data_IF_155196612947
#
_entry.id   IF_155196612947
#
_cell.length_a   1.000
_cell.length_b   1.000
_cell.length_c   1.000
_cell.angle_alpha   90.00
_cell.angle_beta   90.00
_cell.angle_gamma   90.00
#
_symmetry.space_group_name_H-M   'P 1'
#
loop_
_entity.id
_entity.type
_entity.pdbx_description
1 polymer ?
#
# COMPACT_ATOMS: atom_id res chain seq x y z
N UNK A 1 -0.36 -11.46 18.38
CA UNK A 1 -0.03 -11.45 17.28
C UNK A 1 0.31 -10.11 16.74
N UNK A 2 0.51 -9.13 17.72
CA UNK A 2 1.05 -8.02 17.64
C UNK A 2 2.61 -7.65 17.59
N UNK A 3 3.11 -7.03 16.78
CA UNK A 3 4.56 -6.84 16.74
C UNK A 3 4.61 -5.92 18.26
N UNK A 4 5.88 -5.81 18.69
CA UNK A 4 6.37 -5.90 20.50
C UNK A 4 6.35 -4.26 20.61
N UNK A 5 5.51 -3.19 19.98
CA UNK A 5 5.20 -2.02 19.99
C UNK A 5 4.12 -1.74 20.79
N UNK A 6 4.27 -1.15 22.20
CA UNK A 6 2.88 -0.77 22.72
C UNK A 6 1.96 -0.12 22.59
N UNK A 7 1.10 -0.51 21.40
CA UNK A 7 0.11 -0.20 21.04
C UNK A 7 -1.08 -1.13 21.71
N UNK A 8 -1.75 -0.11 22.10
CA UNK A 8 -3.37 -0.59 22.52
C UNK A 8 -4.38 -1.28 21.63
N UNK A 9 -4.19 -2.72 21.40
CA UNK A 9 -4.75 -3.35 20.76
C UNK A 9 -5.59 -4.17 21.60
N UNK A 10 -5.58 -4.93 22.50
CA UNK A 10 -6.94 -4.55 23.19
C UNK A 10 -7.59 -3.92 23.63
N UNK A 11 -7.63 -2.96 23.75
CA UNK A 11 -8.43 -1.05 24.05
C UNK A 11 -9.14 -1.27 22.99
N UNK A 12 -8.53 -1.15 21.59
CA UNK A 12 -9.31 -0.69 20.60
C UNK A 12 -10.34 -1.64 20.16
N UNK A 13 -9.77 -3.15 20.37
CA UNK A 13 -10.66 -3.99 19.98
C UNK A 13 -11.96 -4.09 20.84
N UNK A 14 -11.61 -3.74 21.81
CA UNK A 14 -12.92 -3.08 22.62
C UNK A 14 -14.21 -2.71 22.44
N UNK A 15 -13.85 -1.46 21.98
CA UNK A 15 -14.97 -0.73 20.62
C UNK A 15 -15.39 -1.52 19.64
N UNK A 16 -15.21 -2.55 19.14
CA UNK A 16 -15.91 -3.34 18.34
C UNK A 16 -16.49 -4.79 18.58
N UNK A 17 -17.98 -5.02 17.91
CA UNK A 17 -17.99 -6.35 18.28
C UNK A 17 -18.84 -6.72 16.35
N UNK A 18 -18.44 -7.89 16.60
CA UNK A 18 -18.78 -9.07 15.10
C UNK A 18 -20.58 -9.07 15.08
N UNK A 19 -21.09 -8.62 14.54
CA UNK A 19 -22.56 -9.11 14.43
C UNK A 19 -23.51 -8.89 12.79
N UNK A 20 -23.92 -9.92 12.79
CA UNK A 20 -24.75 -10.18 11.54
C UNK A 20 -25.98 -8.89 10.98
N UNK A 21 -25.06 -8.64 9.68
CA UNK A 21 -25.71 -7.27 9.08
C UNK A 21 -27.67 -7.75 8.64
N UNK A 22 -27.86 -6.58 9.07
CA UNK A 22 -29.08 -6.16 9.19
C UNK A 22 -29.88 -6.08 8.27
N UNK A 23 -28.98 -5.62 6.71
CA UNK A 23 -29.52 -5.58 5.19
C UNK A 23 -28.85 -6.59 4.22
N UNK A 24 -29.49 -7.36 3.70
CA UNK A 24 -29.05 -8.03 2.67
C UNK A 24 -28.96 -7.17 1.59
N UNK A 25 -27.64 -6.75 1.25
CA UNK A 25 -27.29 -5.70 -0.04
C UNK A 25 -27.45 -6.59 -1.09
N UNK A 26 -28.36 -7.04 -1.72
CA UNK A 26 -28.45 -7.48 -3.28
C UNK A 26 -27.83 -6.50 -4.04
N UNK A 27 -26.33 -7.00 -4.81
CA UNK A 27 -26.06 -6.60 -5.79
C UNK A 27 -26.62 -6.12 -7.23
N UNK A 28 -26.83 -5.24 -7.69
CA UNK A 28 -27.57 -4.80 -8.95
C UNK A 28 -27.45 -5.66 -10.28
N UNK A 29 -26.00 -6.69 -10.15
CA UNK A 29 -25.68 -7.27 -11.44
C UNK A 29 -25.68 -9.07 -10.88
N UNK A 30 -26.50 -9.47 -10.36
CA UNK A 30 -26.95 -10.68 -9.77
C UNK A 30 -25.61 -11.86 -9.31
N UNK A 31 -24.46 -11.36 -8.55
CA UNK A 31 -23.42 -11.84 -8.30
C UNK A 31 -23.70 -11.40 -6.36
N UNK A 32 -23.86 -13.08 -6.21
CA UNK A 32 -24.04 -13.05 -4.68
C UNK A 32 -23.58 -12.70 -3.45
N UNK A 33 -23.67 -11.44 -3.47
CA UNK A 33 -22.38 -10.97 -2.48
C UNK A 33 -23.19 -10.97 -1.25
N UNK A 34 -23.25 -11.83 -0.42
CA UNK A 34 -23.63 -12.30 0.89
C UNK A 34 -22.54 -11.89 1.73
N UNK A 35 -22.68 -10.43 2.36
CA UNK A 35 -22.42 -10.13 3.14
C UNK A 35 -23.27 -10.34 4.47
N UNK A 36 -22.67 -11.22 5.41
CA UNK A 36 -23.55 -11.76 6.20
C UNK A 36 -23.11 -11.11 7.75
N UNK A 37 -22.04 -10.69 7.97
CA UNK A 37 -21.60 -10.15 9.09
C UNK A 37 -20.52 -8.87 8.97
N UNK A 38 -20.04 -8.51 9.89
CA UNK A 38 -19.01 -6.95 10.17
C UNK A 38 -18.54 -7.06 11.52
N UNK A 39 -17.35 -5.95 11.31
CA UNK A 39 -16.63 -5.48 12.99
C UNK A 39 -17.84 -4.25 12.85
N UNK A 40 -18.69 -4.17 14.18
CA UNK A 40 -19.59 -2.96 14.50
C UNK A 40 -18.92 -2.15 15.36
N UNK A 41 -19.21 -1.16 15.03
CA UNK A 41 -18.88 0.11 16.68
C UNK A 41 -19.33 0.05 17.89
N UNK A 42 -18.75 -0.09 18.97
CA UNK A 42 -19.90 -0.45 20.01
C UNK A 42 -20.54 1.09 20.54
N UNK A 43 -20.22 1.89 20.10
CA UNK A 43 -20.81 3.62 20.36
C UNK A 43 -21.35 3.83 21.09
N UNK A 44 -20.26 3.15 22.37
CA UNK A 44 -19.95 3.54 23.78
C UNK A 44 -19.32 5.16 23.84
N UNK A 45 -19.81 6.18 24.96
CA UNK A 45 -19.69 7.25 24.95
C UNK A 45 -17.94 7.76 24.77
N UNK A 46 -16.89 6.47 25.50
CA UNK A 46 -15.18 6.76 25.60
C UNK A 46 -14.85 6.19 23.99
N UNK A 47 -15.73 6.40 23.05
CA UNK A 47 -15.04 5.17 21.86
C UNK A 47 -14.68 6.47 21.04
N UNK A 48 -14.43 7.45 21.02
CA UNK A 48 -14.48 8.56 19.71
C UNK A 48 -12.74 8.50 20.70
N UNK A 49 -12.63 9.34 22.08
CA UNK A 49 -11.87 9.38 22.72
C UNK A 49 -10.54 8.30 22.93
N UNK A 50 -11.09 6.89 22.91
CA UNK A 50 -10.41 5.73 22.70
C UNK A 50 -9.64 5.87 21.15
N UNK A 51 -10.36 5.67 20.51
CA UNK A 51 -9.91 5.70 18.92
C UNK A 51 -9.08 7.15 18.90
N UNK A 52 -9.18 7.93 19.35
CA UNK A 52 -7.73 9.22 19.31
C UNK A 52 -6.74 8.73 20.27
N UNK A 53 -6.76 7.95 20.87
CA UNK A 53 -5.51 7.74 21.96
C UNK A 53 -4.71 6.79 20.79
N UNK A 54 -6.02 5.92 20.86
CA UNK A 54 -5.19 4.51 19.61
C UNK A 54 -4.38 5.28 18.65
N UNK A 55 -4.87 6.59 17.49
CA UNK A 55 -4.56 6.69 16.37
C UNK A 55 -3.31 7.15 17.01
N UNK A 56 -2.99 8.58 17.92
CA UNK A 56 -1.92 8.92 18.18
C UNK A 56 -0.41 7.81 18.72
N UNK A 57 -0.94 6.77 19.43
CA UNK A 57 -0.16 5.74 19.83
C UNK A 57 0.69 5.16 18.55
N UNK A 58 0.08 4.73 17.21
CA UNK A 58 0.33 4.04 16.43
C UNK A 58 0.91 5.16 15.02
N UNK A 59 0.46 6.49 15.35
CA UNK A 59 1.52 7.47 14.99
C UNK A 59 2.62 7.76 15.24
N UNK A 60 2.43 8.07 16.40
CA UNK A 60 4.30 8.43 17.15
C UNK A 60 5.05 7.01 17.10
N UNK A 61 4.31 5.96 17.15
CA UNK A 61 5.06 4.77 16.93
C UNK A 61 6.08 4.49 15.35
N UNK A 62 4.67 4.93 14.16
CA UNK A 62 5.78 4.90 12.49
C UNK A 62 6.48 6.00 12.72
N UNK A 63 6.23 7.82 13.32
CA UNK A 63 7.51 8.34 13.80
C UNK A 63 8.47 8.07 14.36
N UNK A 64 8.59 7.47 15.67
CA UNK A 64 10.11 6.77 16.26
C UNK A 64 10.56 6.22 15.39
N UNK A 65 9.91 5.56 14.70
CA UNK A 65 10.39 4.38 13.57
C UNK A 65 11.13 4.84 12.65
N UNK A 66 10.72 5.97 11.75
CA UNK A 66 10.82 6.80 10.64
C UNK A 66 12.42 7.43 11.48
N UNK A 67 12.16 8.38 12.34
CA UNK A 67 13.23 9.17 12.69
C UNK A 67 14.14 8.19 13.08
N UNK A 68 14.26 7.07 13.37
CA UNK A 68 15.37 6.22 13.73
C UNK A 68 15.63 5.41 12.42
N UNK A 69 14.79 5.65 11.53
CA UNK A 69 15.69 4.56 9.98
C UNK A 69 16.33 5.49 9.35
N UNK A 70 15.95 7.22 9.49
CA UNK A 70 16.71 8.07 8.90
C UNK A 70 18.04 8.15 9.18
N UNK A 71 18.50 7.96 10.45
CA UNK A 71 19.81 7.69 10.74
C UNK A 71 20.98 7.20 10.64
N UNK A 72 20.60 5.63 10.04
CA UNK A 72 20.97 4.87 9.08
C UNK A 72 21.92 6.10 7.67
N UNK A 73 21.13 6.84 7.31
CA UNK A 73 21.79 7.35 5.90
C UNK A 73 22.27 8.69 6.14
N UNK A 74 23.18 9.11 5.37
CA UNK A 74 23.55 10.67 5.24
C UNK A 74 23.00 11.72 5.36
N UNK A 75 23.42 12.87 6.16
CA UNK A 75 22.41 14.20 6.11
C UNK A 75 22.52 14.31 4.78
N UNK A 76 23.57 14.55 3.76
CA UNK A 76 23.54 14.82 2.92
C UNK A 76 24.00 13.93 1.71
N UNK A 77 23.16 14.25 0.29
CA UNK A 77 23.18 13.07 -0.84
C UNK A 77 23.77 13.91 -1.85
N UNK A 78 25.05 13.68 -2.86
CA UNK A 78 25.79 14.50 -3.45
C UNK A 78 24.56 14.67 -4.92
N UNK A 79 24.63 16.15 -5.34
CA UNK A 79 23.94 16.09 -6.68
C UNK A 79 24.84 15.65 -7.63
N UNK A 80 24.69 13.93 -8.04
CA UNK A 80 25.34 13.54 -9.01
C UNK A 80 24.39 13.75 -10.59
N UNK A 81 24.98 14.01 -11.73
CA UNK A 81 24.18 13.99 -12.54
C UNK A 81 23.50 12.51 -13.32
N UNK A 82 24.43 11.55 -13.23
CA UNK A 82 24.51 10.21 -13.14
C UNK A 82 24.80 9.43 -12.33
N UNK A 83 24.53 8.01 -12.97
CA UNK A 83 24.95 7.20 -11.59
C UNK A 83 23.69 5.48 -11.52
N UNK A 84 24.25 4.90 -10.77
CA UNK A 84 23.89 3.85 -10.43
C UNK A 84 22.65 3.89 -9.52
N UNK A 85 21.58 3.98 -9.15
CA UNK A 85 20.56 3.83 -8.27
C UNK A 85 20.16 2.82 -6.87
N UNK A 86 20.45 1.61 -7.65
CA UNK A 86 20.25 0.00 -7.22
C UNK A 86 20.90 -1.08 -7.79
N UNK A 87 21.23 -2.18 -7.17
CA UNK A 87 22.46 -2.96 -7.66
C UNK A 87 21.54 -3.81 -8.82
N UNK A 88 22.51 -4.72 -9.33
CA UNK A 88 22.05 -5.21 -10.59
C UNK A 88 21.29 -6.64 -9.62
N UNK A 89 21.98 -7.32 -8.74
CA UNK A 89 21.03 -8.35 -8.27
C UNK A 89 19.73 -8.12 -7.43
N UNK A 90 19.05 -6.38 -7.18
CA UNK A 90 17.83 -5.93 -6.93
C UNK A 90 16.76 -6.04 -8.09
N UNK A 91 17.62 -5.82 -9.55
CA UNK A 91 17.09 -5.55 -10.85
C UNK A 91 16.94 -7.08 -11.28
N UNK A 92 17.63 -7.97 -10.82
CA UNK A 92 17.16 -9.27 -11.46
C UNK A 92 16.63 -9.74 -10.66
N UNK A 93 16.05 -9.83 -9.71
CA UNK A 93 14.96 -10.19 -8.51
C UNK A 93 13.70 -10.05 -9.70
N UNK A 94 13.62 -8.62 -9.60
CA UNK A 94 12.14 -8.31 -10.50
C UNK A 94 11.94 -8.35 -11.38
N UNK A 95 12.60 -8.91 -12.13
CA UNK A 95 12.56 -9.38 -13.62
C UNK A 95 12.45 -10.59 -13.52
N UNK A 96 12.48 -11.92 -12.98
CA UNK A 96 12.69 -12.99 -12.97
C UNK A 96 11.67 -13.52 -12.27
N UNK A 97 10.91 -12.66 -11.08
CA UNK A 97 9.98 -13.09 -10.06
C UNK A 97 8.50 -12.84 -11.05
N UNK A 98 7.83 -13.68 -10.92
CA UNK A 98 6.26 -14.15 -11.78
C UNK A 98 6.06 -12.90 -11.21
N UNK A 99 5.59 -13.41 -9.70
CA UNK A 99 4.72 -12.24 -8.92
C UNK A 99 4.73 -11.13 -8.73
N UNK A 100 6.13 -10.53 -9.57
CA UNK A 100 6.40 -8.83 -9.60
C UNK A 100 5.82 -8.45 -10.92
N UNK A 101 6.09 -9.47 -11.93
CA UNK A 101 5.76 -9.51 -13.41
C UNK A 101 3.73 -8.52 -13.20
N UNK A 102 3.81 -7.86 -13.68
CA UNK A 102 2.42 -7.39 -14.10
C UNK A 102 1.49 -7.20 -15.22
N UNK A 103 0.62 -7.24 -15.53
CA UNK A 103 -0.17 -7.22 -16.58
C UNK A 103 0.90 -5.77 -17.73
N UNK A 104 1.45 -4.84 -16.85
CA UNK A 104 2.14 -3.76 -17.47
C UNK A 104 3.63 -3.86 -17.63
N UNK A 105 4.37 -5.11 -17.27
CA UNK A 105 5.73 -5.31 -17.04
C UNK A 105 5.99 -5.45 -15.74
N UNK A 106 7.46 -4.99 -15.73
CA UNK A 106 8.54 -5.08 -14.65
C UNK A 106 8.49 -3.60 -13.98
N UNK A 107 9.14 -3.70 -12.55
CA UNK A 107 8.69 -2.10 -12.07
C UNK A 107 10.04 -1.45 -12.17
N UNK A 108 11.08 -2.31 -11.72
CA UNK A 108 12.10 -2.12 -12.01
C UNK A 108 12.77 -2.56 -13.12
N UNK A 109 13.80 -1.44 -13.92
CA UNK A 109 13.75 -1.93 -14.88
C UNK A 109 15.38 -1.23 -15.19
N UNK A 110 16.35 -1.33 -16.54
CA UNK A 110 17.67 -1.03 -16.49
C UNK A 110 17.46 0.48 -16.57
N UNK A 111 16.64 0.79 -17.11
CA UNK A 111 16.46 2.44 -17.28
C UNK A 111 16.49 3.41 -15.92
N UNK A 112 15.42 2.88 -15.80
CA UNK A 112 15.00 3.42 -13.93
C UNK A 112 16.07 3.39 -12.85
N UNK A 113 17.16 2.11 -13.24
CA UNK A 113 18.04 2.21 -12.63
C UNK A 113 19.12 3.50 -12.58
N UNK A 114 18.74 4.20 -13.62
CA UNK A 114 20.46 4.94 -13.82
C UNK A 114 19.50 6.77 -13.74
N UNK A 115 20.05 7.77 -12.59
CA UNK A 115 20.23 8.78 -12.21
C UNK A 115 19.49 9.33 -13.24
N UNK A 116 20.55 9.85 -14.38
CA UNK A 116 20.06 10.38 -15.49
C UNK A 116 18.82 10.25 -16.23
N UNK A 117 18.03 8.90 -16.21
CA UNK A 117 16.94 8.70 -16.78
C UNK A 117 15.80 9.78 -15.69
N UNK A 118 15.52 9.54 -14.82
CA UNK A 118 14.94 10.34 -13.79
C UNK A 118 14.90 11.72 -13.77
N UNK A 119 16.39 12.14 -14.19
CA UNK A 119 16.44 13.51 -14.87
C UNK A 119 15.82 13.71 -15.82
N UNK A 120 16.18 13.21 -16.88
CA UNK A 120 15.34 12.99 -18.34
C UNK A 120 14.20 13.10 -18.38
N UNK A 121 13.08 12.54 -17.65
CA UNK A 121 12.07 12.10 -17.34
C UNK A 121 11.51 13.21 -16.87
N UNK A 122 12.02 13.75 -15.92
CA UNK A 122 11.81 15.23 -15.05
C UNK A 122 11.39 16.38 -16.10
N UNK A 123 12.74 16.60 -17.13
CA UNK A 123 12.17 17.61 -18.00
C UNK A 123 11.79 17.03 -19.45
N UNK A 124 11.43 16.02 -19.74
CA UNK A 124 11.31 15.41 -21.41
C UNK A 124 9.62 15.90 -21.25
N UNK A 125 8.95 16.14 -19.65
CA UNK A 125 7.16 15.66 -20.21
C UNK A 125 6.86 17.21 -21.05
N UNK A 126 7.35 18.07 -21.22
CA UNK A 126 6.52 19.33 -22.09
C UNK A 126 7.58 19.19 -23.23
N UNK A 127 8.40 18.93 -24.21
CA UNK A 127 8.40 19.14 -25.43
C UNK A 127 7.59 18.84 -26.40
N UNK A 128 6.24 18.31 -26.46
CA UNK A 128 5.37 18.00 -27.19
C UNK A 128 4.27 18.97 -27.31
N UNK A 129 3.88 19.73 -26.57
CA UNK A 129 3.25 20.75 -26.68
C UNK A 129 4.03 22.33 -26.92
N UNK A 130 3.62 22.51 -27.97
CA UNK A 130 4.37 23.75 -28.64
C UNK A 130 3.21 24.64 -29.17
N UNK A 131 2.07 24.77 -28.64
CA UNK A 131 1.32 25.84 -29.30
C UNK A 131 0.46 26.67 -28.46
N UNK A 132 0.15 26.67 -26.97
CA UNK A 132 -0.23 26.79 -26.01
C UNK A 132 0.68 27.95 -24.59
N UNK A 133 1.10 29.53 -25.40
CA UNK A 133 1.51 30.29 -24.13
C UNK A 133 2.46 29.82 -22.99
N UNK A 134 3.61 30.54 -23.02
CA UNK A 134 4.59 30.96 -22.19
C UNK A 134 3.95 31.17 -20.85
N UNK A 135 4.27 29.52 -20.30
CA UNK A 135 4.26 29.06 -18.96
C UNK A 135 6.04 28.44 -18.71
N UNK A 136 6.49 29.29 -17.46
CA UNK A 136 7.78 29.00 -17.43
C UNK A 136 8.28 27.07 -17.38
N UNK A 137 9.11 26.90 -18.19
CA UNK A 137 8.91 25.05 -18.06
C UNK A 137 9.20 24.62 -16.44
N UNK A 138 8.11 24.00 -16.25
CA UNK A 138 8.38 23.71 -14.58
C UNK A 138 8.42 22.03 -15.09
N UNK A 139 9.57 21.34 -14.07
CA UNK A 139 10.22 20.53 -13.99
C UNK A 139 9.02 20.04 -13.32
N UNK A 140 8.47 18.49 -13.98
CA UNK A 140 7.45 17.86 -13.04
C UNK A 140 7.29 16.54 -13.60
N UNK A 141 7.35 15.51 -12.56
CA UNK A 141 5.98 14.36 -13.19
C UNK A 141 4.91 14.45 -13.10
N UNK A 142 3.94 13.39 -14.13
CA UNK A 142 2.78 13.06 -14.58
C UNK A 142 2.19 12.11 -14.09
N UNK A 143 0.51 11.82 -14.57
CA UNK A 143 0.27 10.89 -14.29
C UNK A 143 0.67 9.49 -15.56
N UNK A 144 1.78 10.20 -16.68
CA UNK A 144 2.21 9.47 -18.10
C UNK A 144 3.17 8.83 -17.08
N UNK A 145 3.84 9.42 -15.34
CA UNK A 145 4.85 8.80 -14.71
C UNK A 145 4.80 7.92 -14.17
N UNK A 146 3.42 7.02 -14.22
CA UNK A 146 3.41 6.14 -13.24
C UNK A 146 4.09 5.05 -13.13
N UNK A 147 5.05 4.43 -14.20
CA UNK A 147 6.06 3.52 -13.74
C UNK A 147 6.99 3.98 -13.15
N UNK A 148 7.64 5.38 -12.95
CA UNK A 148 8.16 6.07 -12.11
C UNK A 148 8.01 5.90 -10.37
N UNK A 149 6.48 6.22 -9.94
CA UNK A 149 5.76 6.28 -8.96
C UNK A 149 5.99 4.59 -8.20
N UNK A 150 5.77 3.64 -9.18
CA UNK A 150 5.35 2.11 -8.95
C UNK A 150 7.26 1.98 -8.70
N UNK A 151 8.23 2.18 -9.47
CA UNK A 151 9.72 1.94 -8.69
C UNK A 151 9.72 2.39 -7.86
N UNK A 152 9.09 3.93 -7.19
CA UNK A 152 9.40 4.27 -5.97
C UNK A 152 8.89 3.77 -4.72
N UNK A 153 8.01 3.30 -5.17
CA UNK A 153 6.92 1.87 -4.45
C UNK A 153 8.09 0.38 -3.90
N UNK A 154 8.48 0.66 -5.40
CA UNK A 154 9.44 -1.03 -4.67
C UNK A 154 10.17 -0.90 -3.96
N UNK A 155 10.80 0.40 -4.47
CA UNK A 155 12.32 0.74 -4.17
C UNK A 155 12.23 0.85 -2.20
N UNK A 156 10.94 1.40 -1.82
CA UNK A 156 10.43 1.61 -0.06
C UNK A 156 10.45 0.30 0.26
N UNK A 157 9.60 -0.50 -0.35
CA UNK A 157 8.82 -2.47 -0.15
C UNK A 157 10.44 -2.61 0.32
N UNK A 158 11.57 -2.74 -0.54
CA UNK A 158 13.01 -3.31 -0.60
C UNK A 158 13.65 -3.24 0.24
N UNK A 159 13.25 -1.53 0.59
CA UNK A 159 14.24 -0.86 1.70
C UNK A 159 15.34 -0.49 0.98
N UNK A 160 15.51 -0.46 -0.40
CA UNK A 160 16.71 0.05 -0.86
C UNK A 160 16.22 1.99 -0.90
N UNK A 161 16.70 2.23 0.58
CA UNK A 161 16.13 3.95 0.28
C UNK A 161 17.58 4.95 0.38
N UNK A 162 18.53 4.30 0.01
CA UNK A 162 19.38 5.46 -0.60
C UNK A 162 18.78 5.77 -1.67
N UNK A 163 18.58 4.98 -2.54
CA UNK A 163 18.49 5.10 -3.98
C UNK A 163 17.03 5.97 -3.76
N UNK A 164 15.99 5.88 -2.45
CA UNK A 164 14.43 6.93 -2.75
C UNK A 164 15.44 8.06 -2.09
N UNK A 165 16.23 7.98 -1.23
CA UNK A 165 16.64 9.23 -0.36
C UNK A 165 17.31 10.38 -1.33
N UNK A 166 17.94 9.86 -2.46
CA UNK A 166 19.08 10.62 -3.04
C UNK A 166 18.03 10.95 -4.39
N UNK A 167 16.81 10.24 -4.52
CA UNK A 167 15.99 10.72 -5.92
C UNK A 167 15.47 12.23 -5.16
N UNK A 168 14.88 11.73 -3.48
CA UNK A 168 13.82 12.76 -3.22
C UNK A 168 14.43 14.05 -2.82
N UNK A 169 15.64 13.63 -2.86
CA UNK A 169 16.54 15.17 -1.79
C UNK A 169 17.06 15.94 -3.27
N UNK A 170 17.07 14.81 -4.49
CA UNK A 170 18.08 15.47 -5.69
C UNK A 170 17.80 16.82 -6.19
N UNK A 171 17.89 17.67 -6.80
CA UNK A 171 17.56 18.85 -7.15
C UNK A 171 17.00 19.29 -8.62
N UNK A 172 17.39 18.74 -9.27
CA UNK A 172 16.34 18.30 -10.64
C UNK A 172 15.57 17.09 -10.74
N UNK A 173 15.26 16.71 -9.51
CA UNK A 173 14.08 15.37 -9.72
C UNK A 173 12.76 15.87 -8.38
N UNK A 174 11.85 16.18 -8.96
CA UNK A 174 10.71 16.44 -8.15
C UNK A 174 9.79 15.33 -8.03
N UNK A 175 10.40 14.51 -6.83
CA UNK A 175 10.08 13.27 -6.45
C UNK A 175 8.40 13.54 -5.88
N UNK A 176 8.25 14.62 -4.90
CA UNK A 176 6.71 14.79 -4.68
C UNK A 176 5.73 14.39 -5.48
N UNK A 177 6.28 15.02 -6.68
CA UNK A 177 4.90 15.00 -8.19
C UNK A 177 4.17 13.32 -7.79
N UNK A 178 5.13 12.45 -7.89
CA UNK A 178 4.58 10.78 -7.97
C UNK A 178 3.86 10.47 -6.84
N UNK A 179 3.43 11.54 -5.83
CA UNK A 179 3.04 11.19 -4.16
C UNK A 179 1.52 10.85 -4.68
N UNK A 180 0.68 11.80 -5.38
CA UNK A 180 -0.83 11.79 -5.28
C UNK A 180 -1.15 11.73 -7.17
N UNK A 181 0.08 11.11 -7.33
CA UNK A 181 -0.68 10.70 -8.96
C UNK A 181 -2.30 10.61 -8.94
N UNK A 182 -3.17 10.91 -10.07
CA UNK A 182 -4.57 9.88 -10.11
C UNK A 182 -4.69 11.03 -11.25
N UNK A 183 -5.90 9.81 -12.16
CA UNK A 183 -6.73 10.46 -12.90
C UNK A 183 -8.31 9.53 -12.97
N UNK A 184 -9.00 10.06 -12.07
CA UNK A 184 -10.32 9.98 -11.52
C UNK A 184 -10.40 8.73 -10.57
N UNK A 185 -8.96 8.46 -9.89
CA UNK A 185 -8.69 7.49 -9.01
C UNK A 185 -7.13 7.97 -8.71
N UNK A 186 -6.81 7.52 -7.62
CA UNK A 186 -5.18 7.37 -7.11
C UNK A 186 -4.18 6.57 -7.27
N UNK A 187 -3.75 6.72 -7.86
CA UNK A 187 -2.23 5.42 -7.65
C UNK A 187 -0.67 5.61 -7.70
N UNK A 188 -0.69 6.84 -7.06
CA UNK A 188 0.55 7.40 -6.50
C UNK A 188 1.29 6.75 -5.83
N UNK A 189 2.44 7.30 -4.92
CA UNK A 189 3.44 6.48 -4.06
C UNK A 189 2.34 6.14 -2.81
N UNK A 190 1.55 7.12 -3.01
CA UNK A 190 0.63 7.32 -1.30
C UNK A 190 -0.18 5.83 -1.10
N UNK A 191 -0.40 5.09 -2.32
CA UNK A 191 -0.88 4.17 -2.29
C UNK A 191 -0.31 2.84 -1.20
N UNK A 192 1.07 3.52 -0.84
CA UNK A 192 1.69 2.27 -0.06
C UNK A 192 1.16 2.20 1.41
N UNK A 193 0.89 3.53 1.72
CA UNK A 193 0.43 4.23 3.20
C UNK A 193 -0.81 3.45 3.25
N UNK A 194 -2.05 3.91 2.13
CA UNK A 194 -3.31 3.13 2.51
C UNK A 194 -3.57 2.26 2.83
N UNK A 195 -2.70 1.16 1.85
CA UNK A 195 -2.94 -0.27 1.89
C UNK A 195 -2.31 -0.86 3.40
N UNK A 196 -1.08 -0.29 3.23
CA UNK A 196 -0.06 -0.75 4.46
C UNK A 196 -1.14 -1.02 5.60
N UNK A 197 -1.32 0.40 5.81
CA UNK A 197 -2.57 1.14 7.47
C UNK A 197 -3.62 0.13 6.99
N UNK A 198 -4.36 -0.23 6.41
CA UNK A 198 -5.46 -0.44 6.06
C UNK A 198 -5.44 -2.25 6.42
N UNK A 199 -4.30 -3.09 6.16
CA UNK A 199 -4.04 -3.79 6.13
C UNK A 199 -3.63 -4.13 7.58
N UNK A 200 -2.50 -3.51 8.01
CA UNK A 200 -1.85 -3.74 9.33
C UNK A 200 -2.74 -2.82 10.66
N UNK A 201 -3.72 -2.32 10.53
CA UNK A 201 -4.70 -2.27 11.64
C UNK A 201 -5.74 -3.13 11.24
N UNK A 202 -6.53 -3.46 10.06
CA UNK A 202 -7.38 -4.57 10.58
C UNK A 202 -6.95 -5.65 10.70
N UNK A 203 -6.07 -6.43 10.54
CA UNK A 203 -5.62 -7.45 10.81
C UNK A 203 -5.35 -7.89 12.02
N UNK A 204 -4.67 -6.71 13.31
CA UNK A 204 -4.35 -6.60 14.13
C UNK A 204 -5.22 -6.60 15.05
N UNK A 205 -6.46 -5.59 14.69
CA UNK A 205 -7.83 -5.78 15.26
C UNK A 205 -8.41 -7.11 14.84
N UNK A 206 -8.75 -7.82 13.98
CA UNK A 206 -9.23 -9.07 13.61
C UNK A 206 -8.74 -9.85 14.57
N UNK A 207 -7.51 -9.98 14.81
CA UNK A 207 -6.74 -10.99 15.69
C UNK A 207 -7.28 -10.87 16.99
N UNK A 208 -7.78 -9.87 17.42
CA UNK A 208 -8.37 -9.75 18.67
C UNK A 208 -9.90 -10.89 19.03
N UNK A 209 -10.01 -11.46 18.10
CA UNK A 209 -11.50 -11.76 17.65
C UNK A 209 -11.12 -13.80 17.22
N UNK A 210 -10.39 -14.29 18.24
CA UNK A 210 -9.76 -15.45 17.66
C UNK A 210 -11.25 -16.66 17.09
N UNK A 211 -12.31 -16.27 18.01
CA UNK A 211 -13.60 -17.01 17.29
C UNK A 211 -13.57 -16.99 15.54
N UNK A 212 -13.32 -16.13 15.26
CA UNK A 212 -13.57 -15.49 13.61
C UNK A 212 -12.15 -15.54 12.69
N UNK A 213 -10.98 -15.61 13.77
CA UNK A 213 -9.65 -15.88 12.49
C UNK A 213 -9.74 -17.60 12.64
N UNK A 214 -10.42 -18.42 13.77
CA UNK A 214 -10.37 -20.26 13.33
C UNK A 214 -11.62 -20.24 11.86
N UNK A 215 -11.33 -21.49 11.46
CA UNK A 215 -12.21 -22.23 10.10
C UNK A 215 -12.31 -21.19 9.23
N UNK A 216 -11.71 -20.24 9.02
CA UNK A 216 -11.44 -19.64 7.55
C UNK A 216 -13.26 -18.64 8.30
N UNK A 217 -13.42 -18.21 9.45
CA UNK A 217 -14.95 -17.73 9.75
C UNK A 217 -15.07 -16.17 9.16
N UNK A 218 -13.59 -15.45 9.33
CA UNK A 218 -13.57 -13.93 9.13
C UNK A 218 -13.60 -13.79 7.20
N UNK A 219 -13.62 -14.43 6.73
CA UNK A 219 -13.52 -14.75 4.98
C UNK A 219 -15.46 -14.26 5.16
N UNK A 220 -16.41 -14.20 6.13
CA UNK A 220 -17.46 -13.97 6.09
C UNK A 220 -17.94 -12.19 5.94
N UNK A 221 -16.98 -11.71 6.91
CA UNK A 221 -16.59 -10.95 6.97
C UNK A 221 -16.68 -9.56 5.87
N UNK A 222 -17.62 -8.44 5.54
CA UNK A 222 -17.30 -7.75 5.03
C UNK A 222 -16.13 -6.76 4.69
N UNK A 223 -15.43 -6.22 6.01
CA UNK A 223 -14.51 -5.37 5.81
C UNK A 223 -13.41 -6.16 5.76
N UNK A 224 -13.29 -7.91 5.91
CA UNK A 224 -12.36 -8.75 5.24
C UNK A 224 -12.14 -8.93 3.67
N UNK A 225 -13.46 -8.79 3.37
CA UNK A 225 -13.94 -9.28 2.03
C UNK A 225 -13.46 -8.27 1.11
N UNK A 226 -13.70 -6.57 2.04
CA UNK A 226 -13.08 -5.53 0.74
C UNK A 226 -11.41 -5.58 1.52
N UNK A 227 -11.08 -5.44 2.23
CA UNK A 227 -9.28 -5.42 2.44
C UNK A 227 -8.85 -6.37 1.38
N UNK A 228 -9.19 -7.79 1.24
CA UNK A 228 -9.16 -8.91 0.68
C UNK A 228 -8.87 -8.32 -0.96
N UNK A 229 -10.00 -7.97 -1.19
CA UNK A 229 -10.55 -7.14 -2.52
C UNK A 229 -9.34 -5.73 -3.14
N UNK A 230 -9.10 -5.10 -2.20
CA UNK A 230 -8.64 -3.58 -2.03
C UNK A 230 -7.20 -4.16 -2.65
N UNK A 231 -6.54 -5.35 -1.43
CA UNK A 231 -4.83 -5.46 -1.51
C UNK A 231 -4.29 -6.89 -2.65
N UNK A 232 -5.68 -6.75 -3.45
CA UNK A 232 -5.55 -7.71 -4.65
C UNK A 232 -5.64 -7.76 -5.90
N UNK A 233 -6.71 -6.82 -6.03
CA UNK A 233 -7.41 -6.27 -7.31
C UNK A 233 -6.38 -5.26 -7.92
N UNK A 234 -6.02 -5.57 -9.19
CA UNK A 234 -5.54 -4.68 -10.50
C UNK A 234 -6.06 -3.43 -10.49
N UNK A 235 -4.87 -2.33 -10.38
CA UNK A 235 -5.51 -0.54 -10.89
C UNK A 235 -4.16 -0.27 -11.47
N UNK A 236 -4.24 0.87 -11.61
CA UNK A 236 -3.51 1.37 -13.23
C UNK A 236 -2.30 2.05 -12.38
N UNK A 237 -1.97 1.45 -10.99
CA UNK A 237 -0.76 1.56 -10.71
C UNK A 237 -0.29 0.76 -9.53
N UNK A 238 0.62 -0.47 -10.09
CA UNK A 238 0.45 -2.17 -9.18
C UNK A 238 1.72 -2.42 -8.79
N UNK A 239 2.93 -1.46 -8.43
CA UNK A 239 3.79 -1.38 -7.61
C UNK A 239 3.52 -1.75 -5.80
N UNK A 240 2.55 -1.42 -5.40
CA UNK A 240 2.34 -2.26 -3.66
C UNK A 240 1.58 -2.80 -4.11
N UNK A 241 1.17 -4.06 -5.00
CA UNK A 241 0.19 -5.40 -4.65
C UNK A 241 1.25 -6.58 -4.61
N UNK A 242 2.40 -6.62 -5.01
CA UNK A 242 3.01 -8.07 -4.79
C UNK A 242 2.97 -8.52 -3.47
N UNK A 243 3.91 -7.36 -2.49
CA UNK A 243 3.34 -7.57 -1.31
C UNK A 243 2.57 -8.22 -0.67
N UNK A 244 1.45 -7.94 -1.37
CA UNK A 244 -0.49 -7.66 -0.59
C UNK A 244 -1.04 -9.38 -1.23
N UNK A 245 -0.26 -9.60 -2.49
CA UNK A 245 -0.87 -10.79 -2.97
C UNK A 245 -0.42 -11.47 -2.75
N UNK A 246 1.00 -11.52 -2.82
CA UNK A 246 2.12 -13.21 -2.40
C UNK A 246 1.23 -13.15 -0.43
N UNK A 247 1.15 -12.59 -0.08
CA UNK A 247 0.19 -12.40 1.70
C UNK A 247 -1.42 -13.43 1.35
N UNK A 248 -1.85 -12.92 0.89
CA UNK A 248 -3.48 -13.24 0.75
C UNK A 248 -3.37 -14.47 -0.07
N UNK A 249 -2.92 -14.24 -1.53
CA UNK A 249 -2.77 -15.71 -2.49
C UNK A 249 -1.56 -16.77 -2.29
N UNK A 250 -1.65 -17.99 -2.88
CA UNK A 250 -1.17 -18.48 -3.53
C UNK A 250 -0.82 -18.62 -5.07
N UNK A 251 0.07 -19.09 -5.82
CA UNK A 251 0.39 -19.66 -7.30
C UNK A 251 -0.15 -20.92 -7.23
N UNK A 252 -1.19 -21.42 -8.30
CA UNK A 252 -1.59 -22.88 -8.60
C UNK A 252 -0.78 -23.49 -9.48
N UNK A 253 0.13 -23.69 -9.05
CA UNK A 253 0.97 -24.70 -10.25
C UNK A 253 0.56 -25.66 -10.93
N UNK A 254 -0.85 -26.41 -10.54
CA UNK A 254 -1.38 -27.12 -11.58
C UNK A 254 -2.13 -26.14 -12.59
N UNK A 255 -2.12 -24.69 -12.50
CA UNK A 255 -3.30 -24.04 -13.69
C UNK A 255 -2.51 -23.84 -14.66
N UNK A 256 -2.43 -24.23 -15.73
CA UNK A 256 -1.26 -24.44 -16.96
C UNK A 256 -2.09 -23.16 -17.69
N UNK A 257 -1.65 -22.17 -17.90
CA UNK A 257 -1.84 -20.46 -18.22
C UNK A 257 -2.91 -20.76 -19.47
N UNK A 258 -3.94 -20.22 -18.76
CA UNK A 258 -5.50 -20.03 -19.64
C UNK A 258 -5.46 -18.80 -19.44
N UNK A 259 -5.82 -18.15 -21.22
CA UNK A 259 -6.18 -16.53 -20.65
C UNK A 259 -6.92 -16.11 -19.25
N UNK A 260 -6.27 -15.48 -18.77
CA UNK A 260 -7.59 -14.69 -17.67
C UNK A 260 -9.02 -14.09 -17.54
N UNK A 261 -9.78 -15.14 -17.05
CA UNK A 261 -11.18 -15.40 -17.05
C UNK A 261 -11.59 -13.82 -16.79
N UNK A 262 -12.14 -12.83 -17.40
CA UNK A 262 -12.88 -11.80 -17.51
C UNK A 262 -14.18 -12.02 -16.45
N UNK A 263 -14.41 -12.26 -15.25
CA UNK A 263 -15.12 -11.94 -14.58
C UNK A 263 -15.14 -10.75 -14.09
N UNK A 264 -15.39 -9.63 -14.99
CA UNK A 264 -16.17 -8.39 -14.79
C UNK A 264 -14.44 -7.22 -14.08
N UNK A 265 -14.59 -6.36 -13.36
CA UNK A 265 -13.46 -5.21 -13.55
C UNK A 265 -12.38 -6.43 -12.31
N UNK A 266 -12.29 -7.43 -12.23
CA UNK A 266 -11.14 -8.35 -11.17
C UNK A 266 -10.57 -9.13 -12.72
N UNK A 267 -9.40 -8.85 -12.70
CA UNK A 267 -8.59 -9.50 -13.82
C UNK A 267 -7.79 -10.97 -12.58
N UNK A 268 -8.77 -11.81 -11.99
CA UNK A 268 -7.85 -12.90 -11.38
C UNK A 268 -6.98 -13.86 -12.53
N UNK A 269 -6.17 -14.39 -12.60
CA UNK A 269 -5.76 -15.53 -13.56
C UNK A 269 -6.17 -16.14 -12.52
N UNK A 270 -6.68 -17.53 -13.46
CA UNK A 270 -6.67 -19.00 -12.66
C UNK A 270 -6.13 -19.79 -12.31
N UNK A 271 -4.73 -19.10 -12.23
CA UNK A 271 -3.30 -19.62 -11.07
C UNK A 271 -3.33 -18.90 -9.63
N UNK A 272 -4.54 -18.54 -8.95
CA UNK A 272 -4.17 -18.34 -7.67
C UNK A 272 -5.34 -18.87 -6.95
N UNK A 273 -4.95 -19.02 -5.89
CA UNK A 273 -5.70 -20.05 -4.82
C UNK A 273 -5.58 -18.21 -3.46
N UNK A 274 -6.84 -18.45 -2.81
CA UNK A 274 -7.24 -18.04 -1.67
C UNK A 274 -5.96 -18.80 0.01
N UNK A 275 -5.35 -17.92 0.34
CA UNK A 275 -4.91 -18.84 1.51
C UNK A 275 -6.10 -18.19 3.05
N UNK A 276 -5.66 -19.63 3.96
CA UNK A 276 -5.75 -19.14 5.10
C UNK A 276 -4.68 -18.37 5.90
N UNK A 277 -5.13 -16.99 6.14
CA UNK A 277 -4.08 -16.18 6.55
C UNK A 277 -3.78 -16.38 7.94
N UNK A 278 -4.61 -16.97 8.40
CA UNK A 278 -4.79 -17.39 9.98
C UNK A 278 -4.20 -18.83 10.39
N UNK A 279 -3.76 -19.23 9.43
CA UNK A 279 -3.52 -20.73 9.44
C UNK A 279 -1.88 -21.08 9.85
N UNK A 280 -1.00 -19.46 9.05
CA UNK A 280 0.58 -19.68 8.97
C UNK A 280 0.71 -18.56 9.74
N UNK A 281 0.73 -18.27 11.19
CA UNK A 281 0.64 -17.04 12.42
C UNK A 281 2.30 -16.64 11.97
N UNK A 282 3.49 -17.57 11.55
CA UNK A 282 4.60 -16.91 11.40
C UNK A 282 4.59 -16.11 10.11
N UNK A 283 3.80 -16.21 9.21
CA UNK A 283 4.06 -15.23 7.64
C UNK A 283 2.65 -14.07 8.14
N UNK A 284 1.70 -14.24 9.20
CA UNK A 284 1.14 -13.31 8.75
C UNK A 284 1.59 -12.62 9.72
N UNK A 285 3.29 -12.56 10.52
CA UNK A 285 3.76 -11.52 11.94
C UNK A 285 4.60 -10.89 10.48
N UNK A 286 5.20 -11.95 9.65
CA UNK A 286 6.26 -11.00 8.84
C UNK A 286 5.77 -10.12 7.84
N UNK A 287 4.45 -10.33 7.42
CA UNK A 287 3.61 -9.47 6.95
C UNK A 287 3.06 -8.13 7.26
N UNK A 288 3.05 -8.55 8.25
CA UNK A 288 2.42 -7.40 9.49
C UNK A 288 4.06 -6.44 9.68
N UNK A 289 5.02 -6.82 10.29
CA UNK A 289 6.54 -6.34 10.35
C UNK A 289 6.49 -5.22 9.02
N UNK A 290 6.56 -6.30 7.52
CA UNK A 290 6.46 -5.82 6.40
C UNK A 290 6.07 -4.25 5.90
N UNK A 291 4.49 -4.40 6.55
CA UNK A 291 3.41 -3.17 6.35
C UNK A 291 4.01 -2.19 7.04
N UNK A 292 3.87 -2.60 8.55
CA UNK A 292 4.42 -1.64 8.97
C UNK A 292 6.09 -0.77 9.07
N UNK A 293 6.85 -1.49 8.24
CA UNK A 293 8.49 -0.76 7.61
C UNK A 293 7.78 -0.24 6.68
N UNK A 294 6.75 -0.55 5.80
CA UNK A 294 6.81 0.29 4.37
C UNK A 294 6.25 2.39 5.27
N UNK A 295 4.94 1.62 6.02
CA UNK A 295 4.67 3.38 6.75
C UNK A 295 5.65 4.29 7.37
N UNK A 296 6.43 3.85 7.76
CA UNK A 296 7.86 4.66 8.40
C UNK A 296 8.57 4.86 7.57
N UNK A 297 9.18 3.69 6.24
CA UNK A 297 9.94 4.12 5.15
C UNK A 297 9.12 5.21 4.40
N UNK A 298 7.96 5.13 4.11
CA UNK A 298 7.52 6.28 3.10
C UNK A 298 6.96 7.42 4.34
N UNK A 299 6.77 7.32 5.71
CA UNK A 299 6.85 8.79 6.50
C UNK A 299 8.21 9.59 6.38
N UNK A 300 9.29 8.54 6.22
CA UNK A 300 10.69 9.13 6.38
C UNK A 300 11.01 9.79 4.98
N UNK A 301 10.39 9.08 3.71
CA UNK A 301 10.88 9.52 2.35
C UNK A 301 9.86 10.97 2.01
N UNK A 302 8.62 11.10 2.58
CA UNK A 302 7.41 12.52 2.36
C UNK A 302 8.16 13.60 3.20
N UNK A 303 9.15 13.37 4.39
CA UNK A 303 9.32 14.73 5.03
C UNK A 303 10.85 15.10 4.27
N UNK A 304 11.34 13.71 3.73
CA UNK A 304 12.56 14.85 2.50
C UNK A 304 12.39 15.48 1.57
N UNK A 305 11.32 15.27 0.76
CA UNK A 305 10.82 16.04 -0.64
C UNK A 305 9.69 17.14 0.37
N UNK A 306 9.96 17.45 1.68
CA UNK A 306 9.41 18.66 2.15
C UNK A 306 7.35 18.61 2.44
N UNK A 307 7.17 17.29 2.59
CA UNK A 307 5.81 16.99 3.00
C UNK A 307 5.71 16.31 4.73
N UNK A 308 4.50 16.24 4.41
CA UNK A 308 4.28 15.58 5.78
C UNK A 308 2.38 14.87 6.33
N UNK A 309 2.66 13.86 6.73
CA UNK A 309 1.76 12.44 6.62
C UNK A 309 0.65 13.03 7.88
N UNK A 310 -0.70 13.51 7.69
CA UNK A 310 -1.39 13.34 9.07
C UNK A 310 -2.13 11.73 9.51
N UNK A 311 -1.00 11.36 9.80
CA UNK A 311 -1.23 9.72 10.27
C UNK A 311 -2.10 9.85 11.24
N UNK A 312 -2.87 10.44 12.59
CA UNK A 312 -3.79 10.22 12.92
C UNK A 312 -5.37 10.08 12.07
N UNK A 313 -4.98 10.93 10.94
CA UNK A 313 -6.38 11.21 10.09
C UNK A 313 -6.04 9.66 9.24
N UNK A 314 -5.17 9.59 8.91
CA UNK A 314 -4.78 8.36 8.36
C UNK A 314 -4.94 7.26 8.54
N UNK A 315 -5.51 7.32 10.07
CA UNK A 315 -5.32 5.98 11.06
C UNK A 315 -6.72 5.85 11.04
N UNK A 316 -7.74 7.11 11.55
CA UNK A 316 -9.01 7.02 11.64
C UNK A 316 -9.83 6.77 10.55
N UNK A 317 -9.17 7.08 9.26
CA UNK A 317 -9.49 6.92 8.06
C UNK A 317 -9.56 5.16 7.85
N UNK A 318 -8.36 4.76 7.97
CA UNK A 318 -8.02 3.11 8.08
C UNK A 318 -9.16 2.24 9.10
N UNK A 319 -9.33 2.99 9.99
CA UNK A 319 -10.22 2.10 11.30
C UNK A 319 -11.78 2.75 10.87
N UNK A 320 -12.43 3.55 10.14
CA UNK A 320 -13.80 4.24 9.13
C UNK A 320 -14.02 2.94 8.02
N UNK A 321 -12.53 2.59 7.33
CA UNK A 321 -12.57 1.71 6.13
C UNK A 321 -13.27 0.08 7.02
N UNK A 322 -12.82 0.06 8.10
CA UNK A 322 -13.13 -1.19 9.00
C UNK A 322 -14.82 -1.29 9.07
N UNK A 323 -15.24 -0.16 9.37
CA UNK A 323 -16.47 0.26 9.22
C UNK A 323 -17.54 0.04 7.79
N UNK A 324 -18.12 -0.95 7.72
CA UNK A 324 -19.44 -0.63 6.19
C UNK A 324 -20.20 0.25 7.02
N UNK A 325 -20.28 1.41 6.65
CA UNK A 325 -21.39 2.21 6.49
C UNK A 325 -20.83 3.67 5.39
N UNK A 326 -21.67 2.97 4.49
CA UNK A 326 -21.97 4.34 3.59
C UNK A 326 -23.53 3.96 3.04
N UNK A 327 -24.43 4.39 3.44
CA UNK A 327 -26.07 5.48 3.22
C UNK A 327 -25.11 6.49 3.14
N UNK A 328 -25.40 7.08 1.92
CA UNK A 328 -25.64 8.52 1.52
C UNK A 328 -27.10 8.72 2.13
#
# INVERSE_FOLDING_TARGET
MHLDHAIPWNTISKNFYIRKNDKLSLPSNGTLWIFTEDLNPCKKPSQESELRYFSHAIANSIQEFSATERKKYPDHFPAEISGQLFCDELLQKHLVDKECATYYGTFLTEQNQHLEYWIQRAHAAYECRSDTWQYPYKVMFSSNDLDLADAVKILIIENNMSAVLTLARHPLIPLSNLNLLHWGHSFGVNRLEDYCLCSYVYLNVLAEFPEWCQNEKYWKLEAFQQLERLMTSTCDGEGQMPMHRSFFWDLNEESQGGPAARTGWQLMPSSYVRRDIFADMGRMKEYLKLCFAVLYRYDMVVKEWGGEVDWPEAIAGALNQLHVKYPR
#
